data_IF_419121581899
#
_entry.id   IF_419121581899
#
_cell.length_a   1.000
_cell.length_b   1.000
_cell.length_c   1.000
_cell.angle_alpha   90.00
_cell.angle_beta   90.00
_cell.angle_gamma   90.00
#
_symmetry.space_group_name_H-M   'P 1'
#
loop_
_entity.id
_entity.type
_entity.pdbx_description
1 polymer ?
#
# COMPACT_ATOMS: atom_id res chain seq x y z
N UNK A 1 26.66 -9.85 -5.00
CA UNK A 1 25.29 -9.66 -4.68
C UNK A 1 24.31 -10.15 -5.72
N UNK A 2 22.89 -10.72 -6.00
CA UNK A 2 22.64 -11.72 -6.76
C UNK A 2 21.60 -10.62 -7.94
N UNK A 3 22.03 -10.90 -9.21
CA UNK A 3 21.57 -10.51 -10.09
C UNK A 3 20.34 -9.91 -9.71
N UNK A 4 19.10 -10.58 -9.23
CA UNK A 4 17.90 -10.30 -8.76
C UNK A 4 17.85 -8.71 -8.14
N UNK A 5 19.01 -8.36 -7.12
CA UNK A 5 19.32 -7.06 -6.33
C UNK A 5 19.74 -6.25 -7.45
N UNK A 6 20.79 -6.60 -8.36
CA UNK A 6 21.39 -5.72 -9.46
C UNK A 6 20.40 -5.01 -9.69
N UNK A 7 19.10 -5.73 -10.49
CA UNK A 7 18.38 -5.11 -11.37
C UNK A 7 17.16 -4.60 -10.33
N UNK A 8 16.66 -4.57 -9.74
CA UNK A 8 16.11 -4.05 -8.58
C UNK A 8 16.65 -2.91 -8.13
N UNK A 9 18.03 -2.85 -7.84
CA UNK A 9 17.90 -1.41 -7.70
C UNK A 9 18.90 -0.44 -8.32
N UNK A 10 18.44 -0.92 -9.63
CA UNK A 10 18.93 0.21 -10.93
C UNK A 10 17.32 0.25 -11.32
N UNK A 11 16.71 -0.45 -11.26
CA UNK A 11 14.90 -0.12 -11.38
C UNK A 11 14.37 0.85 -10.72
N UNK A 12 15.07 1.30 -9.20
CA UNK A 12 13.80 1.83 -8.38
C UNK A 12 14.62 3.48 -8.57
N UNK A 13 15.09 4.39 -9.49
CA UNK A 13 15.51 5.32 -9.78
C UNK A 13 14.37 5.65 -11.08
N UNK A 14 14.19 4.92 -11.59
CA UNK A 14 13.32 5.04 -12.92
C UNK A 14 11.56 4.73 -12.95
N UNK A 15 11.87 4.22 -12.01
CA UNK A 15 9.96 4.41 -11.34
C UNK A 15 9.06 5.81 -11.52
N UNK A 16 9.61 6.72 -11.71
CA UNK A 16 9.00 8.26 -11.42
C UNK A 16 8.36 8.19 -13.14
N UNK A 17 9.20 7.38 -13.69
CA UNK A 17 9.00 7.38 -15.25
C UNK A 17 8.28 6.16 -16.11
N UNK A 18 8.41 5.33 -15.40
CA UNK A 18 7.99 3.79 -15.98
C UNK A 18 7.38 2.98 -15.39
N UNK A 19 6.69 3.86 -14.07
CA UNK A 19 6.06 2.91 -13.10
C UNK A 19 6.58 2.04 -12.50
N UNK A 20 5.72 1.03 -11.82
CA UNK A 20 5.93 -0.28 -10.82
C UNK A 20 5.78 -2.05 -11.79
N UNK A 21 6.16 -1.01 -12.99
CA UNK A 21 5.64 -2.54 -14.05
C UNK A 21 7.03 -3.11 -14.28
N UNK A 22 7.03 -4.23 -15.63
CA UNK A 22 7.70 -5.20 -15.68
C UNK A 22 8.70 -4.67 -16.74
N UNK A 23 8.07 -3.56 -17.38
CA UNK A 23 9.23 -2.74 -18.56
C UNK A 23 9.43 -2.25 -18.12
N UNK A 24 9.69 -1.27 -16.23
CA UNK A 24 11.06 -0.80 -16.10
C UNK A 24 12.00 -1.90 -15.85
N UNK A 25 11.67 -3.16 -15.31
CA UNK A 25 12.65 -3.93 -14.80
C UNK A 25 13.51 -4.34 -16.18
N UNK A 26 12.58 -4.67 -17.38
CA UNK A 26 12.97 -4.75 -18.47
C UNK A 26 14.48 -3.89 -18.80
N UNK A 27 13.84 -2.60 -18.67
CA UNK A 27 15.02 -1.54 -19.44
C UNK A 27 15.99 -1.39 -18.18
N UNK A 28 15.67 -1.32 -17.11
CA UNK A 28 17.19 -1.44 -16.13
C UNK A 28 17.80 -2.97 -16.15
N UNK A 29 17.71 -4.11 -16.41
CA UNK A 29 18.38 -5.04 -17.15
C UNK A 29 19.29 -4.80 -18.65
N UNK A 30 18.14 -4.35 -19.05
CA UNK A 30 19.22 -4.16 -20.96
C UNK A 30 20.16 -2.64 -20.51
N UNK A 31 19.87 -1.77 -19.66
CA UNK A 31 21.20 -1.08 -19.11
C UNK A 31 22.40 -1.84 -18.56
N UNK A 32 22.23 -2.87 -17.01
CA UNK A 32 23.22 -3.49 -16.63
C UNK A 32 23.70 -4.18 -17.71
N UNK A 33 23.16 -5.03 -18.53
CA UNK A 33 23.15 -5.89 -19.64
C UNK A 33 22.72 -6.08 -20.90
N UNK A 34 23.71 -5.42 -21.95
CA UNK A 34 22.66 -4.96 -23.15
C UNK A 34 23.42 -5.96 -24.15
N UNK A 35 24.10 -7.07 -23.55
CA UNK A 35 24.20 -8.07 -24.39
C UNK A 35 23.04 -9.31 -24.27
N UNK A 36 21.96 -9.22 -23.18
CA UNK A 36 21.09 -10.00 -22.93
C UNK A 36 20.17 -9.80 -24.60
N UNK A 37 19.60 -10.53 -25.57
CA UNK A 37 18.62 -10.37 -26.54
C UNK A 37 16.94 -10.72 -25.60
N UNK A 38 17.01 -11.20 -24.73
CA UNK A 38 15.69 -12.17 -24.41
C UNK A 38 15.60 -11.29 -23.26
N UNK A 39 14.98 -10.02 -22.95
CA UNK A 39 15.09 -9.48 -21.26
C UNK A 39 14.01 -10.11 -20.77
N UNK A 40 13.58 -10.53 -21.60
CA UNK A 40 11.24 -10.90 -20.87
C UNK A 40 11.75 -11.93 -20.27
N UNK A 41 12.00 -12.80 -20.57
CA UNK A 41 12.81 -14.59 -20.61
C UNK A 41 13.34 -14.51 -19.57
N UNK A 42 14.36 -13.52 -19.21
CA UNK A 42 15.17 -13.32 -18.02
C UNK A 42 14.29 -12.95 -16.64
N UNK A 43 13.75 -12.18 -16.67
CA UNK A 43 12.75 -11.81 -15.59
C UNK A 43 11.52 -12.87 -15.17
N UNK A 44 11.02 -13.46 -16.32
CA UNK A 44 10.34 -14.33 -16.12
C UNK A 44 10.71 -15.15 -15.11
N UNK A 45 12.08 -16.05 -15.70
CA UNK A 45 12.81 -16.62 -14.88
C UNK A 45 13.23 -16.20 -13.54
N UNK A 46 13.46 -15.47 -13.12
CA UNK A 46 14.24 -14.31 -12.05
C UNK A 46 13.15 -13.99 -10.71
N UNK A 47 11.78 -13.55 -11.43
CA UNK A 47 10.86 -12.99 -10.51
C UNK A 47 9.36 -13.84 -11.14
N UNK A 48 9.56 -14.58 -11.39
CA UNK A 48 8.23 -15.57 -11.88
C UNK A 48 7.53 -15.14 -12.94
N UNK A 49 6.86 -15.29 -13.91
CA UNK A 49 6.42 -15.72 -14.91
C UNK A 49 4.83 -14.83 -14.72
N UNK A 50 4.44 -13.86 -15.59
CA UNK A 50 3.22 -12.67 -15.51
C UNK A 50 4.12 -11.39 -15.33
N UNK A 51 3.17 -10.55 -15.08
CA UNK A 51 3.12 -9.32 -14.73
C UNK A 51 3.45 -9.08 -13.04
N UNK A 52 2.31 -10.00 -12.14
CA UNK A 52 2.02 -9.34 -10.73
C UNK A 52 3.21 -9.81 -10.02
N UNK A 53 4.32 -11.02 -10.15
CA UNK A 53 5.51 -10.94 -9.59
C UNK A 53 6.54 -9.99 -9.49
N UNK A 54 6.61 -10.16 -10.81
CA UNK A 54 7.95 -8.52 -11.27
C UNK A 54 7.25 -7.38 -10.57
N UNK A 55 6.74 -6.97 -10.52
CA UNK A 55 5.70 -5.72 -10.11
C UNK A 55 5.71 -5.64 -8.70
N UNK A 56 5.45 -7.02 -7.83
CA UNK A 56 5.16 -6.60 -6.41
C UNK A 56 6.83 -6.97 -5.93
N UNK A 57 7.74 -7.56 -6.59
CA UNK A 57 8.99 -7.53 -5.95
C UNK A 57 9.75 -5.87 -6.31
N UNK A 58 9.29 -5.59 -7.36
CA UNK A 58 9.59 -4.06 -7.29
C UNK A 58 9.24 -2.73 -6.43
N UNK A 59 7.67 -3.41 -6.18
CA UNK A 59 6.97 -2.66 -4.72
C UNK A 59 7.95 -2.58 -3.61
N UNK A 60 8.31 -4.13 -3.33
CA UNK A 60 8.53 -4.45 -1.88
C UNK A 60 10.51 -3.92 -2.05
N UNK A 61 11.21 -4.13 -2.93
CA UNK A 61 12.62 -3.40 -2.88
C UNK A 61 12.65 -2.13 -3.12
N UNK A 62 11.27 -1.33 -3.54
CA UNK A 62 11.10 -0.11 -3.14
C UNK A 62 11.09 0.44 -1.89
N UNK A 63 9.81 -0.55 -1.14
CA UNK A 63 9.55 -0.38 0.19
C UNK A 63 11.04 -0.33 1.18
N UNK A 64 11.88 -1.57 0.82
CA UNK A 64 13.30 -1.45 1.68
C UNK A 64 14.03 -0.67 1.60
N UNK A 65 14.19 0.04 0.24
CA UNK A 65 14.65 0.99 -0.51
C UNK A 65 14.59 2.28 0.85
N UNK A 66 13.30 2.92 0.96
CA UNK A 66 12.05 3.42 1.93
C UNK A 66 12.66 3.18 3.37
N UNK A 67 12.89 2.34 3.52
CA UNK A 67 13.15 1.82 5.36
C UNK A 67 14.12 2.32 5.94
N UNK A 68 15.36 1.76 4.40
CA UNK A 68 16.70 2.82 4.38
C UNK A 68 16.89 4.12 4.54
N UNK A 69 15.77 4.88 3.99
CA UNK A 69 15.65 6.07 3.99
C UNK A 69 15.43 6.61 5.15
N UNK A 70 14.64 5.83 5.86
CA UNK A 70 14.50 6.53 7.30
C UNK A 70 15.23 6.40 8.31
N UNK A 71 16.66 5.36 7.89
CA UNK A 71 17.37 5.06 8.92
C UNK A 71 18.67 6.42 8.79
N UNK A 72 18.63 7.02 7.74
CA UNK A 72 19.97 8.04 6.97
C UNK A 72 20.23 9.20 7.98
N UNK A 73 19.30 9.59 8.95
CA UNK A 73 19.65 10.55 9.62
C UNK A 73 20.79 10.15 10.65
N UNK A 74 21.94 10.94 11.12
CA UNK A 74 23.25 11.08 11.78
C UNK A 74 23.01 11.56 13.71
N UNK A 75 21.77 12.15 13.17
CA UNK A 75 21.19 12.66 14.92
C UNK A 75 21.13 11.56 15.75
N UNK A 76 21.23 11.99 16.99
CA UNK A 76 21.40 11.09 17.90
C UNK A 76 20.37 10.55 18.76
N UNK A 77 18.91 11.50 18.36
CA UNK A 77 17.88 11.10 19.04
C UNK A 77 16.65 11.82 17.52
N UNK A 78 15.66 10.99 17.52
CA UNK A 78 15.24 11.95 15.91
C UNK A 78 13.73 11.75 16.51
N UNK A 79 12.92 12.68 16.18
CA UNK A 79 11.69 12.83 16.09
C UNK A 79 10.84 11.89 15.21
N UNK A 80 10.15 11.27 16.53
CA UNK A 80 9.50 10.74 15.60
C UNK A 80 8.78 11.20 13.89
N UNK A 81 8.20 12.26 13.97
CA UNK A 81 7.69 12.90 12.93
C UNK A 81 8.87 13.44 11.66
N UNK A 82 9.94 13.27 12.08
CA UNK A 82 11.02 13.62 11.00
C UNK A 82 11.52 12.10 10.56
N UNK A 83 11.33 10.89 11.34
CA UNK A 83 11.45 10.07 10.68
C UNK A 83 10.35 9.54 9.56
N UNK A 84 9.18 9.88 10.20
CA UNK A 84 7.98 9.75 9.04
C UNK A 84 7.72 10.69 7.92
N UNK A 85 8.52 11.49 7.72
CA UNK A 85 8.35 12.87 6.80
C UNK A 85 9.39 12.49 6.17
N UNK A 86 10.24 11.76 6.00
CA UNK A 86 11.24 11.59 5.27
C UNK A 86 10.82 10.08 4.09
N UNK A 87 9.98 9.33 5.05
CA UNK A 87 9.30 8.22 4.32
C UNK A 87 8.14 8.80 3.72
N UNK A 88 7.22 9.81 3.82
CA UNK A 88 6.29 10.35 3.10
C UNK A 88 7.18 10.69 1.84
N UNK A 89 7.76 12.12 2.34
CA UNK A 89 8.92 12.09 1.09
C UNK A 89 9.58 11.38 0.48
N UNK A 90 9.87 10.75 0.58
CA UNK A 90 10.64 9.35 -0.42
C UNK A 90 9.30 8.89 -1.47
N UNK A 91 8.24 8.54 -0.80
CA UNK A 91 6.76 7.88 -1.95
C UNK A 91 6.47 9.04 -2.73
N UNK A 92 6.59 10.72 -2.22
CA UNK A 92 6.55 11.50 -2.86
C UNK A 92 7.33 11.55 -3.97
N UNK A 93 8.33 11.09 -4.27
CA UNK A 93 9.47 10.83 -5.16
C UNK A 93 8.96 9.71 -6.37
N UNK A 94 8.01 9.49 -6.17
CA UNK A 94 7.88 7.79 -6.95
C UNK A 94 6.70 8.41 -8.29
N UNK A 95 5.50 9.62 -7.75
CA UNK A 95 5.06 10.77 -8.30
C UNK A 95 3.57 9.69 -8.44
N UNK A 96 3.30 10.35 -9.30
CA UNK A 96 1.25 9.35 -9.52
C UNK A 96 1.28 7.79 -9.86
N UNK A 97 2.44 7.17 -9.77
CA UNK A 97 2.91 5.99 -9.88
C UNK A 97 2.71 5.02 -8.42
N UNK A 98 2.16 5.78 -7.35
CA UNK A 98 2.03 5.48 -5.95
C UNK A 98 1.20 4.72 -5.92
N UNK A 99 0.05 4.95 -6.95
CA UNK A 99 -1.35 4.57 -7.09
C UNK A 99 -0.84 2.96 -7.22
N UNK A 100 -0.01 2.80 -8.51
CA UNK A 100 0.37 1.30 -9.30
C UNK A 100 0.45 0.66 -8.05
N UNK A 101 1.72 1.43 -7.13
CA UNK A 101 2.21 0.39 -6.00
C UNK A 101 0.63 -0.26 -5.30
N UNK A 102 0.21 0.56 -4.61
CA UNK A 102 -1.19 0.09 -3.92
C UNK A 102 -1.43 -0.99 -4.53
N UNK A 103 -1.93 -0.61 -6.19
CA UNK A 103 -3.09 -1.50 -6.48
C UNK A 103 -1.92 -2.91 -6.66
N UNK A 104 -0.57 -3.04 -6.81
CA UNK A 104 -0.05 -4.18 -6.51
C UNK A 104 0.35 -5.10 -5.68
N UNK A 105 -0.12 -3.87 -4.53
CA UNK A 105 0.29 -4.43 -2.93
C UNK A 105 -1.14 -5.21 -2.35
N UNK A 106 -2.49 -4.91 -2.99
CA UNK A 106 -3.56 -5.59 -2.93
C UNK A 106 -3.93 -6.64 -3.54
N UNK A 107 -3.05 -6.79 -4.71
CA UNK A 107 -3.72 -7.86 -5.44
C UNK A 107 -2.65 -8.90 -5.11
N UNK A 108 -3.76 -10.49 -5.23
CA UNK A 108 -3.13 -11.56 -4.53
C UNK A 108 -2.22 -12.11 -5.46
N UNK A 109 -1.03 -12.34 -4.58
CA UNK A 109 -0.01 -13.15 -5.89
C UNK A 109 -0.34 -14.76 -5.84
N UNK A 110 -1.89 -15.30 -5.68
CA UNK A 110 -2.05 -16.25 -6.24
C UNK A 110 -3.98 -16.33 -6.15
N UNK A 111 -4.29 -16.00 -7.31
CA UNK A 111 -5.71 -16.24 -6.70
C UNK A 111 -5.86 -17.48 -6.28
N UNK A 112 -6.49 -18.32 -5.26
CA UNK A 112 -6.83 -19.28 -5.29
C UNK A 112 -8.40 -19.94 -5.43
N UNK A 113 -8.15 -20.39 -6.37
CA UNK A 113 -9.23 -21.03 -7.44
C UNK A 113 -9.96 -21.80 -7.04
N UNK A 114 -11.01 -21.49 -6.12
CA UNK A 114 -11.84 -22.69 -5.25
C UNK A 114 -12.56 -23.08 -6.39
N UNK A 115 -13.15 -24.58 -6.82
CA UNK A 115 -13.98 -25.16 -7.40
C UNK A 115 -15.12 -24.78 -6.54
N UNK A 116 -16.24 -23.88 -7.60
CA UNK A 116 -17.70 -24.21 -7.15
C UNK A 116 -18.02 -25.54 -6.96
N UNK A 117 -19.06 -25.57 -5.50
CA UNK A 117 -19.98 -26.37 -5.46
C UNK A 117 -20.79 -25.75 -6.13
N UNK A 118 -21.40 -26.74 -6.98
CA UNK A 118 -22.63 -26.59 -8.04
C UNK A 118 -24.18 -26.12 -7.35
N UNK A 119 -24.04 -25.21 -6.56
CA UNK A 119 -25.25 -24.71 -5.94
C UNK A 119 -26.01 -23.89 -6.58
N UNK A 120 -27.42 -24.30 -7.23
CA UNK A 120 -28.11 -23.02 -8.04
C UNK A 120 -28.42 -22.10 -7.27
N UNK A 121 -28.83 -22.46 -6.03
CA UNK A 121 -29.08 -20.76 -5.27
C UNK A 121 -28.14 -19.73 -5.57
N UNK A 122 -26.90 -20.03 -5.49
CA UNK A 122 -25.65 -18.45 -5.97
C UNK A 122 -26.36 -18.24 -6.92
N UNK A 123 -26.59 -18.83 -8.32
CA UNK A 123 -26.80 -18.36 -9.23
C UNK A 123 -28.21 -16.94 -9.53
N UNK A 124 -29.08 -17.72 -8.99
CA UNK A 124 -30.58 -16.78 -8.72
C UNK A 124 -30.22 -15.44 -7.75
N UNK A 125 -29.07 -15.87 -6.47
CA UNK A 125 -28.70 -14.73 -5.89
C UNK A 125 -28.27 -13.53 -6.57
N UNK A 126 -26.92 -13.86 -7.61
CA UNK A 126 -26.15 -13.53 -8.25
C UNK A 126 -26.91 -12.60 -9.08
N UNK A 127 -27.97 -13.32 -9.95
CA UNK A 127 -28.65 -12.48 -11.51
C UNK A 127 -29.76 -11.49 -10.36
N UNK A 128 -29.67 -11.33 -9.40
CA UNK A 128 -30.43 -9.84 -8.57
C UNK A 128 -29.39 -9.05 -8.58
N UNK A 129 -28.07 -8.98 -8.38
CA UNK A 129 -27.50 -7.85 -7.99
C UNK A 129 -27.19 -7.12 -9.31
N UNK A 130 -27.27 -5.92 -9.05
CA UNK A 130 -27.16 -4.75 -10.20
C UNK A 130 -25.89 -4.49 -9.96
N UNK A 131 -24.71 -4.80 -10.51
CA UNK A 131 -23.28 -4.04 -10.27
C UNK A 131 -23.31 -2.98 -10.88
N UNK A 132 -22.69 -1.51 -10.48
CA UNK A 132 -22.63 -0.51 -11.13
C UNK A 132 -21.15 -0.84 -12.39
N UNK A 133 -21.74 0.04 -13.38
CA UNK A 133 -21.27 0.10 -14.38
C UNK A 133 -19.32 0.51 -14.40
N UNK A 134 -18.26 -0.47 -14.40
CA UNK A 134 -16.75 -0.43 -14.43
C UNK A 134 -16.49 1.19 -15.08
N UNK A 135 -15.63 1.74 -14.52
CA UNK A 135 -15.28 2.92 -14.82
C UNK A 135 -14.46 2.56 -15.81
N UNK A 136 -14.78 3.65 -16.96
CA UNK A 136 -14.24 3.54 -18.39
C UNK A 136 -13.43 5.15 -18.34
N UNK A 137 -11.92 4.85 -18.73
CA UNK A 137 -11.05 5.90 -18.63
C UNK A 137 -12.07 6.94 -20.06
N UNK A 138 -12.07 8.41 -19.97
CA UNK A 138 -12.73 9.22 -20.80
C UNK A 138 -11.91 9.13 -22.17
N UNK A 139 -10.37 8.68 -22.34
CA UNK A 139 -9.84 8.55 -23.26
C UNK A 139 -9.95 7.50 -24.05
N UNK A 140 -11.14 6.27 -23.76
CA UNK A 140 -11.72 5.42 -24.34
C UNK A 140 -13.25 4.83 -24.45
N UNK A 141 -13.92 6.04 -23.98
CA UNK A 141 -15.37 6.25 -24.70
C UNK A 141 -15.45 6.07 -25.99
N UNK A 142 -16.17 4.95 -26.40
CA UNK A 142 -16.89 4.58 -27.87
C UNK A 142 -17.88 5.59 -28.13
N UNK A 143 -18.07 6.11 -29.51
CA UNK A 143 -18.83 7.62 -29.69
C UNK A 143 -20.54 6.96 -29.57
N UNK A 144 -20.90 5.16 -29.57
CA UNK A 144 -21.95 4.29 -29.37
C UNK A 144 -21.93 4.31 -27.99
N UNK A 145 -23.23 4.68 -27.86
CA UNK A 145 -23.72 4.44 -26.43
C UNK A 145 -24.03 2.66 -25.90
N UNK A 146 -23.29 1.89 -25.13
CA UNK A 146 -22.87 0.27 -25.20
C UNK A 146 -24.63 0.46 -24.77
N UNK A 147 -25.51 -1.09 -25.68
CA UNK A 147 -26.49 -1.61 -25.16
C UNK A 147 -26.80 -2.38 -23.91
N UNK A 148 -27.04 -2.25 -23.00
CA UNK A 148 -27.25 -3.15 -21.43
C UNK A 148 -26.99 -4.57 -21.61
N UNK A 149 -26.01 -4.69 -21.73
CA UNK A 149 -25.31 -6.39 -21.47
C UNK A 149 -25.97 -6.64 -19.95
N UNK A 150 -27.03 -7.80 -20.00
CA UNK A 150 -27.85 -8.38 -19.05
C UNK A 150 -26.02 -8.95 -18.09
N UNK A 151 -26.32 -8.62 -16.74
CA UNK A 151 -25.36 -9.48 -15.80
C UNK A 151 -24.61 -10.84 -15.61
N UNK A 152 -26.05 -11.30 -16.64
CA UNK A 152 -25.55 -12.82 -16.84
C UNK A 152 -24.63 -12.90 -17.72
N UNK A 153 -25.10 -12.23 -19.17
CA UNK A 153 -23.92 -12.73 -20.20
C UNK A 153 -22.34 -12.25 -20.08
N UNK A 154 -21.99 -11.29 -19.23
CA UNK A 154 -20.64 -11.36 -18.68
C UNK A 154 -20.49 -12.47 -17.51
N UNK A 155 -20.98 -12.80 -16.95
CA UNK A 155 -20.90 -14.05 -15.93
C UNK A 155 -20.74 -15.83 -16.32
N UNK A 156 -21.66 -15.61 -17.54
CA UNK A 156 -21.43 -16.53 -18.64
C UNK A 156 -19.86 -16.63 -19.27
N UNK A 157 -19.23 -15.07 -19.62
CA UNK A 157 -18.71 -15.40 -20.56
C UNK A 157 -17.03 -15.39 -19.59
N UNK A 158 -17.13 -15.09 -18.37
CA UNK A 158 -16.04 -15.00 -17.56
C UNK A 158 -16.14 -16.82 -17.08
N UNK A 159 -17.29 -17.02 -16.61
CA UNK A 159 -17.28 -18.74 -16.32
C UNK A 159 -16.52 -19.79 -17.23
N UNK A 160 -17.11 -19.28 -18.66
CA UNK A 160 -16.30 -20.50 -19.56
C UNK A 160 -14.88 -19.93 -19.96
N UNK A 161 -14.67 -18.41 -19.61
CA UNK A 161 -13.03 -18.21 -19.83
C UNK A 161 -12.19 -18.74 -18.60
N UNK A 162 -12.80 -19.12 -17.38
CA UNK A 162 -12.12 -19.63 -16.60
C UNK A 162 -12.32 -20.96 -16.17
N UNK A 163 -13.17 -21.82 -16.96
CA UNK A 163 -13.26 -23.36 -16.88
C UNK A 163 -14.25 -23.16 -15.42
N UNK A 164 -15.31 -22.79 -15.36
CA UNK A 164 -16.33 -22.67 -14.24
C UNK A 164 -15.63 -22.12 -12.98
N UNK A 165 -14.29 -21.68 -12.83
CA UNK A 165 -14.01 -20.83 -11.70
C UNK A 165 -14.11 -19.56 -11.07
N UNK A 166 -14.69 -19.04 -10.49
CA UNK A 166 -15.39 -17.76 -10.37
C UNK A 166 -13.98 -17.15 -9.95
N UNK A 167 -13.06 -16.17 -10.41
CA UNK A 167 -11.91 -15.27 -9.78
C UNK A 167 -12.89 -14.83 -8.47
N UNK A 168 -12.53 -15.05 -7.08
CA UNK A 168 -13.12 -14.58 -6.19
C UNK A 168 -11.59 -13.66 -6.23
N UNK A 169 -12.31 -12.22 -6.86
CA UNK A 169 -11.22 -11.54 -6.29
C UNK A 169 -11.02 -10.98 -4.20
N UNK A 170 -9.81 -11.60 -4.06
CA UNK A 170 -10.20 -11.66 -2.63
C UNK A 170 -8.77 -10.49 -2.82
N UNK A 171 -9.50 -9.44 -2.56
CA UNK A 171 -8.90 -7.95 -2.53
C UNK A 171 -8.26 -8.63 -0.73
N UNK A 172 -6.95 -8.22 -1.07
CA UNK A 172 -6.20 -8.51 0.38
C UNK A 172 -6.19 -6.77 0.70
N UNK A 173 -7.20 -6.37 1.70
CA UNK A 173 -7.13 -5.40 2.57
C UNK A 173 -5.80 -5.34 3.83
N UNK A 174 -4.95 -6.21 3.86
CA UNK A 174 -3.93 -6.21 4.04
C UNK A 174 -2.99 -5.80 3.55
N UNK A 175 -2.97 -6.07 1.96
CA UNK A 175 -1.69 -5.32 2.01
C UNK A 175 -1.47 -4.06 2.10
N UNK A 176 -1.65 -2.63 1.62
CA UNK A 176 -1.33 -1.92 2.36
C UNK A 176 -1.23 -1.32 3.72
N UNK A 177 -2.13 -2.09 4.37
CA UNK A 177 -2.10 -1.96 6.18
C UNK A 177 -0.77 -2.51 6.27
N UNK A 178 -0.44 -4.01 5.77
CA UNK A 178 1.09 -4.44 6.43
C UNK A 178 2.39 -3.95 6.19
N UNK A 179 1.99 -3.01 4.49
CA UNK A 179 2.98 -1.49 4.09
C UNK A 179 3.49 -0.97 5.04
N UNK A 180 1.57 -0.13 5.81
CA UNK A 180 2.15 0.67 6.72
C UNK A 180 2.28 -0.02 8.26
N UNK A 181 2.09 -0.69 8.29
CA UNK A 181 2.74 -1.71 9.54
C UNK A 181 4.18 -1.77 9.91
N UNK A 182 4.85 -2.39 8.64
CA UNK A 182 6.19 -2.17 8.64
C UNK A 182 7.10 -0.99 8.43
N UNK A 183 6.38 0.29 8.02
CA UNK A 183 6.71 1.98 8.20
C UNK A 183 6.69 2.36 9.91
N UNK A 184 5.50 1.91 10.28
CA UNK A 184 5.28 2.46 11.87
C UNK A 184 6.31 1.22 12.55
N UNK A 185 6.52 -0.01 12.33
CA UNK A 185 7.62 -0.78 13.05
C UNK A 185 9.01 -0.17 13.04
N UNK A 186 9.38 0.23 12.21
CA UNK A 186 11.11 0.88 11.75
C UNK A 186 11.25 2.26 12.20
N UNK A 187 9.82 3.41 12.38
CA UNK A 187 9.58 4.49 12.76
C UNK A 187 9.87 4.23 14.39
N UNK A 188 9.11 3.02 14.78
CA UNK A 188 9.09 2.91 16.27
C UNK A 188 10.61 2.30 17.04
N UNK A 189 11.14 1.52 15.93
CA UNK A 189 12.31 1.23 16.17
C UNK A 189 13.18 2.28 16.13
N UNK A 190 13.29 3.06 15.20
CA UNK A 190 14.51 3.95 15.35
C UNK A 190 14.19 5.53 16.28
N UNK A 191 13.22 5.10 16.39
CA UNK A 191 12.78 6.42 17.75
C UNK A 191 12.87 5.30 19.19
N UNK A 192 12.98 4.71 19.52
CA UNK A 192 12.68 4.02 20.78
C UNK A 192 14.23 3.63 20.95
N UNK A 193 14.83 2.74 19.93
CA UNK A 193 16.37 2.37 20.21
C UNK A 193 17.60 3.67 20.10
N UNK A 194 17.15 4.44 19.11
CA UNK A 194 18.65 5.69 18.79
C UNK A 194 18.94 5.92 20.36
N UNK A 195 19.80 6.00 21.13
CA UNK A 195 19.55 6.73 22.32
C UNK A 195 19.83 5.74 23.57
N UNK A 196 19.68 4.33 23.63
CA UNK A 196 19.33 3.13 24.52
C UNK A 196 20.10 2.73 25.05
N UNK A 197 21.47 2.75 25.93
CA UNK A 197 22.51 1.69 25.98
C UNK A 197 21.95 0.25 25.81
N UNK A 198 22.45 -0.77 24.91
CA UNK A 198 22.32 -2.04 24.13
C UNK A 198 22.43 -2.77 25.54
N UNK A 199 21.31 -3.50 26.37
CA UNK A 199 20.61 -4.85 26.87
C UNK A 199 20.02 -3.77 28.50
N UNK A 200 19.43 -2.43 27.76
CA UNK A 200 18.29 -1.86 28.62
C UNK A 200 17.38 -2.68 28.88
N UNK A 201 17.08 -3.67 29.67
CA UNK A 201 15.51 -4.40 29.41
C UNK A 201 13.74 -3.49 29.58
N UNK A 202 13.79 -2.51 28.64
CA UNK A 202 12.26 -2.09 28.42
C UNK A 202 11.55 -2.54 29.25
N UNK A 203 10.86 -1.88 30.08
CA UNK A 203 9.80 -2.05 31.01
C UNK A 203 8.52 -1.17 30.68
N UNK A 204 7.36 -2.19 30.40
CA UNK A 204 6.29 -1.99 30.15
C UNK A 204 5.43 -1.14 31.16
N UNK A 205 4.20 -0.22 31.63
CA UNK A 205 3.53 0.28 31.95
C UNK A 205 3.24 -0.50 33.02
N UNK A 206 3.24 -1.59 33.25
CA UNK A 206 3.48 -2.41 34.29
C UNK A 206 4.44 -3.22 35.02
N UNK A 207 5.54 -2.38 34.50
CA UNK A 207 7.05 -2.91 34.82
C UNK A 207 7.52 -4.07 34.38
N UNK A 208 6.79 -4.91 33.30
CA UNK A 208 6.71 -6.05 33.16
C UNK A 208 7.92 -5.87 31.62
N UNK A 209 8.95 -6.92 31.11
CA UNK A 209 9.52 -6.93 30.04
C UNK A 209 8.56 -6.22 29.53
N UNK A 210 8.99 -5.24 28.57
CA UNK A 210 7.99 -4.82 27.48
C UNK A 210 8.35 -5.95 26.14
N UNK A 211 7.54 -6.82 26.69
CA UNK A 211 7.14 -7.92 25.03
C UNK A 211 6.05 -7.49 24.10
N UNK A 212 5.71 -8.34 23.71
CA UNK A 212 4.40 -7.95 22.56
C UNK A 212 3.53 -8.35 22.97
N UNK A 213 3.10 -7.09 24.06
CA UNK A 213 1.81 -7.14 25.07
C UNK A 213 1.02 -6.20 23.98
N UNK A 214 -0.58 -5.84 24.37
CA UNK A 214 -1.64 -5.17 23.79
C UNK A 214 -0.69 -3.72 23.68
N UNK A 215 -0.22 -3.07 24.11
CA UNK A 215 0.47 -1.57 24.00
C UNK A 215 1.33 -1.81 22.72
N UNK A 216 2.39 -2.64 22.44
CA UNK A 216 3.03 -2.38 21.71
C UNK A 216 2.83 -2.90 20.48
N UNK A 217 0.64 -3.64 20.04
CA UNK A 217 0.26 -3.32 18.93
C UNK A 217 -0.46 -2.32 19.00
N UNK A 218 -1.04 -1.71 20.11
CA UNK A 218 -2.16 -0.29 19.59
C UNK A 218 -0.82 0.74 19.09
N UNK A 219 -0.34 0.91 19.90
CA UNK A 219 1.10 1.77 19.28
C UNK A 219 1.41 1.75 17.52
N UNK A 220 1.53 0.67 17.03
CA UNK A 220 2.11 -0.36 15.40
C UNK A 220 0.80 0.03 14.84
N UNK A 221 -0.64 -0.29 15.29
CA UNK A 221 -2.01 -0.25 14.10
C UNK A 221 -1.87 1.15 14.34
N UNK A 222 -1.74 2.52 15.45
CA UNK A 222 -2.47 3.71 15.71
C UNK A 222 -0.75 4.22 14.76
N UNK A 223 -0.12 4.20 14.69
CA UNK A 223 0.90 4.43 13.93
C UNK A 223 1.06 4.53 12.11
N UNK A 224 0.14 3.27 12.09
CA UNK A 224 -0.23 2.78 10.76
C UNK A 224 -0.86 3.62 9.79
N UNK A 225 -2.09 3.70 10.82
CA UNK A 225 -3.17 4.59 10.02
C UNK A 225 -3.03 6.11 10.56
N UNK A 226 -2.07 6.17 11.26
CA UNK A 226 -1.53 7.93 10.77
C UNK A 226 -0.84 8.15 9.67
N UNK A 227 -0.13 7.15 9.82
CA UNK A 227 0.71 6.58 8.24
C UNK A 227 0.09 6.83 7.00
N UNK A 228 -0.74 6.00 6.77
CA UNK A 228 -1.74 5.56 5.59
C UNK A 228 -2.80 7.11 5.76
N UNK A 229 -3.03 7.11 6.37
CA UNK A 229 -4.47 8.65 6.16
C UNK A 229 -3.05 9.76 6.04
N UNK A 230 -2.34 10.27 6.16
CA UNK A 230 -1.21 11.26 5.25
C UNK A 230 -0.98 11.19 4.32
N UNK A 231 -0.71 9.82 4.09
CA UNK A 231 0.21 9.48 2.92
C UNK A 231 -1.26 9.29 1.78
N UNK A 232 -2.14 8.60 1.82
CA UNK A 232 -2.90 9.35 0.88
C UNK A 232 -3.61 10.33 0.49
N UNK A 233 -2.75 11.47 0.96
CA UNK A 233 -2.96 12.91 0.53
C UNK A 233 -2.19 12.86 -0.67
N UNK A 234 -1.15 11.94 -0.81
CA UNK A 234 -0.74 11.51 -2.14
C UNK A 234 -1.19 10.87 -3.35
N UNK A 235 -1.83 10.26 -2.96
CA UNK A 235 -2.72 9.56 -3.92
C UNK A 235 -3.70 10.76 -4.45
N UNK A 236 -3.52 11.56 -4.60
CA UNK A 236 -4.87 12.13 -5.42
C UNK A 236 -4.18 12.36 -6.93
N UNK A 237 -4.96 12.62 -7.88
CA UNK A 237 -4.88 13.12 -9.47
C UNK A 237 -4.22 14.02 -9.79
N UNK A 238 -3.05 13.98 -10.25
CA UNK A 238 -2.32 15.17 -10.98
C UNK A 238 -3.32 16.67 -11.20
N UNK A 239 -3.11 17.62 -10.99
CA UNK A 239 -3.58 18.42 -11.70
C UNK A 239 -3.21 18.48 -13.27
N UNK A 240 -3.86 18.76 -14.42
CA UNK A 240 -3.88 18.89 -15.64
C UNK A 240 -2.54 19.83 -16.00
N UNK A 241 -1.87 18.90 -16.90
CA UNK A 241 -0.50 20.51 -17.31
C UNK A 241 0.56 20.16 -16.15
N UNK A 242 0.44 19.15 -15.17
CA UNK A 242 1.74 19.58 -13.63
C UNK A 242 2.51 18.38 -15.05
N UNK A 243 3.83 19.40 -15.48
CA UNK A 243 5.45 18.33 -15.53
C UNK A 243 6.35 18.02 -14.76
N UNK A 244 5.90 18.31 -13.21
CA UNK A 244 6.82 18.44 -12.00
C UNK A 244 6.67 16.66 -11.66
N UNK A 245 8.34 16.90 -11.35
CA UNK A 245 8.77 15.04 -11.31
C UNK A 245 8.50 15.02 -9.69
N UNK A 246 7.89 15.74 -8.86
CA UNK A 246 7.50 15.24 -7.89
C UNK A 246 5.57 15.42 -7.50
N UNK A 247 5.47 14.98 -6.26
CA UNK A 247 3.85 14.91 -6.14
C UNK A 247 3.46 16.41 -5.49
N UNK A 248 2.74 17.45 -6.50
CA UNK A 248 2.71 17.94 -5.61
C UNK A 248 1.61 18.25 -4.81
N UNK A 249 1.27 17.69 -4.06
CA UNK A 249 0.60 17.23 -2.56
C UNK A 249 1.67 16.51 -2.07
N UNK A 250 2.36 16.91 -1.78
CA UNK A 250 3.73 16.74 -0.58
C UNK A 250 3.59 17.68 0.94
N UNK A 251 3.16 18.60 0.37
CA UNK A 251 2.96 19.57 1.53
C UNK A 251 1.68 19.25 2.11
N UNK A 252 1.04 19.24 1.53
CA UNK A 252 -0.73 18.72 2.01
C UNK A 252 -0.62 17.60 3.07
N UNK A 253 0.43 16.40 2.47
CA UNK A 253 0.81 14.96 2.96
C UNK A 253 1.35 14.99 4.68
N UNK A 254 2.63 16.34 4.35
CA UNK A 254 3.00 16.62 5.55
C UNK A 254 2.37 16.74 6.69
N UNK A 255 1.55 18.08 6.25
CA UNK A 255 0.95 18.99 7.07
C UNK A 255 -0.15 18.13 7.85
N UNK A 256 -0.88 16.86 6.96
CA UNK A 256 -1.66 15.98 7.44
C UNK A 256 -0.86 14.48 8.48
N UNK A 257 -0.07 14.56 8.59
CA UNK A 257 1.25 13.87 9.36
C UNK A 257 1.33 14.32 10.32
N UNK A 258 1.93 15.75 10.38
CA UNK A 258 1.61 16.55 12.00
C UNK A 258 0.17 16.65 12.36
N UNK A 259 -0.70 16.86 11.90
CA UNK A 259 -2.24 17.00 12.54
C UNK A 259 -1.97 15.56 12.93
N UNK A 260 -2.07 14.18 12.46
CA UNK A 260 -2.46 13.13 12.69
C UNK A 260 -1.83 12.29 13.50
N UNK A 261 0.01 12.79 14.09
CA UNK A 261 0.61 12.78 15.23
C UNK A 261 0.11 13.21 16.05
N UNK A 262 -0.26 14.73 16.34
CA UNK A 262 -0.69 15.50 17.80
C UNK A 262 -1.82 14.97 17.90
N UNK A 263 -2.85 14.16 17.71
CA UNK A 263 -4.00 13.48 17.80
C UNK A 263 -3.60 12.12 18.15
N UNK A 264 -2.53 11.39 17.61
CA UNK A 264 -1.78 9.99 18.28
C UNK A 264 -1.37 10.19 19.55
N UNK A 265 -0.59 11.37 19.64
CA UNK A 265 -0.31 11.61 20.87
C UNK A 265 -1.01 11.88 21.94
N UNK A 266 -2.33 12.38 21.85
CA UNK A 266 -3.12 13.07 22.71
C UNK A 266 -3.72 11.67 22.86
N UNK A 267 -4.58 10.89 21.97
CA UNK A 267 -4.76 9.65 22.35
C UNK A 267 -4.03 9.11 23.52
N UNK A 268 -2.65 8.51 22.96
CA UNK A 268 -1.59 7.80 23.73
C UNK A 268 -1.65 8.09 24.89
N UNK A 269 -1.65 9.56 25.34
CA UNK A 269 -1.72 10.43 26.59
C UNK A 269 -3.05 10.48 27.26
N UNK A 270 -4.16 9.76 26.76
CA UNK A 270 -5.04 9.77 26.93
C UNK A 270 -5.38 7.87 27.59
N UNK A 271 -5.19 7.47 26.90
CA UNK A 271 -5.10 5.55 27.15
C UNK A 271 -4.24 5.50 28.34
N UNK A 272 -3.03 6.17 28.58
CA UNK A 272 -1.74 6.14 30.26
C UNK A 272 -2.77 6.43 31.00
N UNK A 273 -3.71 7.58 31.01
CA UNK A 273 -4.44 7.84 32.01
C UNK A 273 -5.55 7.16 32.55
N UNK A 274 -6.00 6.66 31.74
CA UNK A 274 -7.55 6.22 31.51
C UNK A 274 -7.46 4.36 31.24
N UNK A 275 -6.39 4.24 32.62
CA UNK A 275 -6.74 2.27 32.79
C UNK A 275 -7.98 1.73 32.39
N UNK A 276 -9.08 2.63 32.92
CA UNK A 276 -10.30 2.03 32.68
C UNK A 276 -11.46 2.13 31.09
N UNK A 277 -11.17 2.79 30.67
CA UNK A 277 -12.04 3.09 28.94
C UNK A 277 -10.95 2.38 27.82
N UNK A 278 -10.44 1.34 28.03
CA UNK A 278 -11.08 0.71 26.34
C UNK A 278 -11.89 1.22 25.23
N UNK A 279 -12.81 1.50 25.53
CA UNK A 279 -13.88 1.95 24.89
C UNK A 279 -13.50 3.25 23.43
N UNK A 280 -12.28 4.18 24.35
CA UNK A 280 -11.88 5.60 23.26
C UNK A 280 -11.54 4.65 22.05
N UNK A 281 -10.55 3.77 22.38
CA UNK A 281 -10.24 2.93 20.78
C UNK A 281 -10.77 2.73 19.84
N UNK A 282 -12.42 1.80 20.15
CA UNK A 282 -12.98 1.69 19.44
C UNK A 282 -13.66 2.76 18.82
N UNK A 283 -13.84 4.08 19.28
CA UNK A 283 -14.41 5.40 18.85
C UNK A 283 -13.58 6.10 18.29
N UNK A 284 -12.14 5.59 17.94
CA UNK A 284 -11.10 6.23 17.06
C UNK A 284 -10.90 5.16 15.61
N UNK A 285 -11.11 3.71 16.07
CA UNK A 285 -11.04 3.23 14.89
C UNK A 285 -12.40 3.51 13.86
N UNK A 286 -13.41 3.92 14.70
CA UNK A 286 -14.56 4.18 14.02
C UNK A 286 -15.20 5.27 13.12
N UNK A 287 -14.59 6.26 13.99
CA UNK A 287 -13.82 7.43 13.37
C UNK A 287 -13.19 7.63 12.01
N UNK A 288 -12.22 7.22 12.22
CA UNK A 288 -11.41 6.59 11.10
C UNK A 288 -11.68 6.31 9.96
N UNK A 289 -12.22 4.85 10.17
CA UNK A 289 -13.26 4.50 9.19
C UNK A 289 -14.14 5.39 8.17
N UNK A 290 -15.18 6.16 9.10
CA UNK A 290 -15.97 6.56 8.81
C UNK A 290 -15.57 8.18 7.77
N UNK A 291 -14.00 8.53 8.36
CA UNK A 291 -13.61 9.58 7.45
C UNK A 291 -12.65 8.97 6.31
N UNK A 292 -12.74 7.87 6.26
CA UNK A 292 -12.40 6.81 4.63
C UNK A 292 -13.54 7.29 3.90
N UNK A 293 -14.54 6.49 4.85
CA UNK A 293 -15.81 6.02 4.11
C UNK A 293 -16.25 7.56 3.44
N UNK A 294 -16.55 8.31 3.58
CA UNK A 294 -16.57 9.94 3.40
C UNK A 294 -15.40 10.29 2.16
N UNK A 295 -14.04 9.94 2.36
CA UNK A 295 -13.35 10.60 1.50
C UNK A 295 -13.28 9.36 0.37
N UNK A 296 -14.03 7.93 0.35
CA UNK A 296 -13.86 7.26 -0.90
C UNK A 296 -15.43 7.82 -1.62
N UNK A 297 -16.43 7.82 -0.68
CA UNK A 297 -18.02 8.05 -1.30
C UNK A 297 -17.82 9.63 -1.93
N UNK A 298 -17.18 10.26 -2.06
CA UNK A 298 -17.09 11.68 -2.26
C UNK A 298 -15.93 11.80 -3.87
N UNK A 299 -15.61 10.87 -3.95
CA UNK A 299 -14.59 10.22 -5.55
C UNK A 299 -15.51 9.63 -6.02
N UNK A 300 -17.11 8.86 -5.99
CA UNK A 300 -17.65 8.55 -6.60
C UNK A 300 -18.92 9.31 -6.66
N UNK A 301 -19.20 10.02 -6.01
CA UNK A 301 -20.50 11.29 -6.85
C UNK A 301 -20.22 12.44 -7.57
#
# INVERSE_FOLDING_TARGET
>A
MALRQQILSSALPLLPTHSFTRSTLSQALRSLKPQVSNSDGVIDTIFGNGSVAPSRALVDAWQEEGLRAMSSSKETKEDLGDVLKRRITYSAGVGEHLVEAYANLTTPSSTPSIPLPSIPILRTLLSTVKIPPSYVPPALQPSNPPTPTSASSILDQMTNATGHRIPLSSINPLGPLSYAWRIADEALFLNEQKGKVQGSVRRGYWNEPTGPGPEWYTKRIGLSIVYLASESALLQPYPVGSTTTMNPYLDKSLAALDTNLERYKSILSSLERSEENMGDVANFVDYVARSWGGLIKSRYL
#
